data_IF_370954744580
#
_entry.id   IF_370954744580
#
_cell.length_a   1.000
_cell.length_b   1.000
_cell.length_c   1.000
_cell.angle_alpha   90.00
_cell.angle_beta   90.00
_cell.angle_gamma   90.00
#
_symmetry.space_group_name_H-M   'P 1'
#
loop_
_entity.id
_entity.type
_entity.pdbx_description
1 polymer ?
#
# COMPACT_ATOMS: atom_id res chain seq x y z
N UNK A 1 -3.14 -5.56 -26.86
CA UNK A 1 -3.98 -4.50 -26.30
C UNK A 1 -4.52 -5.71 -25.16
N UNK A 2 -3.65 -5.84 -23.79
CA UNK A 2 -4.29 -6.42 -22.62
C UNK A 2 -5.86 -5.80 -22.29
N UNK A 3 -6.59 -6.35 -22.23
CA UNK A 3 -7.64 -6.27 -21.49
C UNK A 3 -7.52 -6.29 -20.10
N UNK A 4 -7.35 -4.43 -19.22
CA UNK A 4 -7.61 -4.31 -18.09
C UNK A 4 -8.30 -4.55 -17.34
N UNK A 5 -8.79 -5.29 -16.22
CA UNK A 5 -9.83 -5.82 -15.49
C UNK A 5 -10.16 -4.47 -14.31
N UNK A 6 -11.07 -4.22 -14.26
CA UNK A 6 -11.03 -3.27 -12.82
C UNK A 6 -12.11 -4.01 -11.99
N UNK A 7 -11.56 -3.93 -10.67
CA UNK A 7 -12.01 -4.99 -9.14
C UNK A 7 -12.06 -3.91 -8.39
N UNK A 8 -13.36 -3.23 -8.25
CA UNK A 8 -13.76 -1.26 -7.41
C UNK A 8 -12.18 -0.75 -8.10
N UNK A 9 -11.63 -0.41 -6.56
CA UNK A 9 -10.19 0.22 -7.25
C UNK A 9 -9.33 -0.08 -7.77
N UNK A 10 -9.12 -1.39 -7.79
CA UNK A 10 -8.21 -2.43 -8.52
C UNK A 10 -7.90 -2.29 -9.95
N UNK A 11 -6.83 -2.17 -10.37
CA UNK A 11 -6.72 -1.79 -11.82
C UNK A 11 -5.64 -3.40 -12.01
N UNK A 12 -6.38 -4.89 -12.18
CA UNK A 12 -6.01 -5.99 -12.16
C UNK A 12 -5.16 -6.40 -13.23
N UNK A 13 -3.70 -6.47 -13.47
CA UNK A 13 -2.76 -7.25 -14.70
C UNK A 13 -3.41 -8.54 -14.48
N UNK A 14 -3.83 -9.11 -15.77
CA UNK A 14 -4.84 -10.11 -16.55
C UNK A 14 -4.02 -11.30 -16.89
N UNK A 15 -2.71 -11.53 -16.56
CA UNK A 15 -1.84 -13.03 -16.06
C UNK A 15 -1.76 -13.14 -14.67
N UNK A 16 -2.12 -14.18 -14.14
CA UNK A 16 -2.01 -14.52 -12.91
C UNK A 16 -0.29 -14.81 -12.36
N UNK A 17 0.11 -14.50 -11.54
CA UNK A 17 1.65 -14.09 -10.72
C UNK A 17 1.29 -16.01 -10.49
N UNK A 18 0.37 -16.40 -9.74
CA UNK A 18 0.29 -17.76 -9.04
C UNK A 18 -0.91 -18.33 -9.29
N UNK A 19 -0.97 -19.72 -9.87
CA UNK A 19 -2.41 -20.43 -9.98
C UNK A 19 -2.46 -22.25 -8.86
N UNK A 20 -3.27 -22.22 -8.50
CA UNK A 20 -3.21 -23.24 -8.07
C UNK A 20 -4.58 -23.88 -8.09
N UNK A 21 -4.97 -25.34 -7.69
CA UNK A 21 -6.19 -26.09 -7.62
C UNK A 21 -7.85 -25.49 -6.65
N UNK A 22 -6.90 -24.51 -5.88
CA UNK A 22 -7.92 -23.55 -4.85
C UNK A 22 -8.00 -22.42 -5.11
N UNK A 23 -6.64 -21.89 -5.51
CA UNK A 23 -6.68 -20.18 -5.71
C UNK A 23 -5.95 -19.40 -6.87
N UNK A 24 -6.27 -18.11 -7.17
CA UNK A 24 -5.52 -17.50 -8.11
C UNK A 24 -5.11 -16.17 -8.04
N UNK A 25 -3.24 -16.21 -7.98
CA UNK A 25 -3.09 -14.63 -7.57
C UNK A 25 -3.15 -13.92 -8.37
N UNK A 26 -3.34 -12.74 -8.69
CA UNK A 26 -3.27 -11.99 -10.06
C UNK A 26 -2.11 -10.31 -9.20
N UNK A 27 -1.71 -9.74 -9.87
CA UNK A 27 -1.23 -8.42 -9.71
C UNK A 27 -1.81 -7.75 -10.08
N UNK A 28 -2.01 -6.49 -9.13
CA UNK A 28 -3.08 -5.12 -9.51
C UNK A 28 -2.91 -3.84 -8.76
N UNK A 29 -2.82 -3.15 -9.19
CA UNK A 29 -2.70 -1.31 -9.18
C UNK A 29 -3.33 -1.46 -8.09
N UNK A 30 -3.27 -0.80 -7.03
CA UNK A 30 -4.38 0.01 -5.63
C UNK A 30 -4.09 1.55 -5.67
N UNK A 31 -4.87 2.23 -6.36
CA UNK A 31 -5.01 3.45 -6.06
C UNK A 31 -5.98 4.32 -4.84
N UNK A 32 -5.94 3.08 -3.99
CA UNK A 32 -6.52 3.66 -2.63
C UNK A 32 -5.70 3.51 -1.38
N UNK A 33 -4.73 2.99 -2.02
CA UNK A 33 -3.69 2.30 -0.74
C UNK A 33 -2.79 3.20 -0.20
N UNK A 34 -2.26 5.01 -0.36
CA UNK A 34 -1.27 5.70 -0.19
C UNK A 34 -2.55 6.18 1.04
N UNK A 35 -4.23 6.51 0.66
CA UNK A 35 -5.34 6.72 1.42
C UNK A 35 -5.20 5.94 2.66
N UNK A 36 -5.72 4.86 2.51
CA UNK A 36 -5.47 3.65 3.55
C UNK A 36 -4.43 3.58 4.33
N UNK A 37 -2.93 4.02 3.97
CA UNK A 37 -1.79 3.82 5.14
C UNK A 37 -1.89 5.24 5.36
N UNK A 38 -2.27 6.71 5.05
CA UNK A 38 -2.64 7.88 5.69
C UNK A 38 -3.94 7.61 6.68
N UNK A 39 -4.51 7.35 6.47
CA UNK A 39 -6.12 6.91 7.51
C UNK A 39 -5.48 6.09 8.46
N UNK A 40 -4.80 4.92 8.38
CA UNK A 40 -3.88 4.23 9.34
C UNK A 40 -2.91 4.85 10.26
N UNK A 41 -2.40 5.47 10.10
CA UNK A 41 -1.40 6.29 10.87
C UNK A 41 -1.85 8.00 11.45
N UNK A 42 -2.19 8.60 10.65
CA UNK A 42 -3.25 9.54 10.88
C UNK A 42 -3.65 9.58 12.75
N UNK A 43 -3.61 9.81 13.39
CA UNK A 43 -4.22 9.82 14.99
C UNK A 43 -5.54 10.66 14.67
N UNK A 44 -5.47 12.11 14.08
CA UNK A 44 -5.64 13.63 14.19
C UNK A 44 -6.14 13.58 12.64
N UNK A 45 -7.33 12.99 11.96
CA UNK A 45 -7.76 13.50 10.33
C UNK A 45 -7.57 15.48 10.06
N UNK A 46 -7.64 15.76 11.37
CA UNK A 46 -8.57 16.97 11.36
C UNK A 46 -6.50 17.91 11.45
N UNK A 47 -5.83 17.11 11.64
CA UNK A 47 -4.57 18.31 11.86
C UNK A 47 -3.52 17.61 11.03
N UNK A 48 -3.68 16.61 10.43
CA UNK A 48 -2.52 16.08 9.18
C UNK A 48 -1.65 15.41 9.75
N UNK A 49 -0.87 14.45 8.44
CA UNK A 49 -0.06 13.95 9.14
C UNK A 49 2.09 14.81 9.94
N UNK A 50 2.08 14.27 11.16
CA UNK A 50 3.62 14.68 11.39
C UNK A 50 4.38 13.73 10.68
N UNK A 51 5.98 14.37 10.96
CA UNK A 51 6.95 13.77 10.65
C UNK A 51 7.04 11.77 11.30
N UNK A 52 6.79 11.48 12.63
CA UNK A 52 6.54 9.95 12.69
C UNK A 52 5.19 9.65 12.13
N UNK A 53 4.52 9.99 11.83
CA UNK A 53 3.44 9.27 10.93
C UNK A 53 3.33 9.28 9.79
N UNK A 54 4.66 10.33 9.18
CA UNK A 54 5.05 9.76 7.98
C UNK A 54 6.03 8.79 7.73
N UNK A 55 7.17 8.33 8.79
CA UNK A 55 7.90 7.18 8.60
C UNK A 55 7.21 6.30 8.53
N UNK A 56 6.43 6.28 9.57
CA UNK A 56 5.51 4.69 9.81
C UNK A 56 4.25 4.43 8.63
N UNK A 57 4.10 5.79 8.29
CA UNK A 57 3.55 5.21 6.56
C UNK A 57 4.70 4.59 5.53
N UNK A 58 5.78 5.85 5.75
CA UNK A 58 6.82 5.09 4.54
C UNK A 58 7.05 3.55 4.76
N UNK A 59 7.84 3.56 5.93
CA UNK A 59 7.90 1.72 5.99
C UNK A 59 7.16 1.00 5.67
N UNK A 60 5.61 0.92 6.11
CA UNK A 60 4.18 0.40 5.37
C UNK A 60 4.51 0.26 3.46
N UNK A 61 4.36 1.24 2.99
CA UNK A 61 4.72 1.76 1.63
C UNK A 61 5.83 0.91 0.92
N UNK A 62 6.77 0.99 1.82
CA UNK A 62 8.07 -0.03 1.45
C UNK A 62 7.91 -1.48 1.05
N UNK A 63 6.83 -1.75 2.12
CA UNK A 63 6.67 -3.24 2.27
C UNK A 63 5.79 -3.53 0.88
N UNK A 64 4.87 -2.75 0.46
CA UNK A 64 3.83 -2.40 -0.60
C UNK A 64 4.27 -2.64 -1.87
N UNK A 65 5.80 -1.84 -1.89
CA UNK A 65 6.33 -1.18 -3.40
C UNK A 65 7.31 -2.77 -4.05
N UNK A 66 6.89 -2.63 -5.40
CA UNK A 66 7.09 -3.93 -6.48
C UNK A 66 8.35 -3.84 -6.94
N UNK A 67 8.75 -1.70 -6.77
CA UNK A 67 9.72 -1.23 -7.03
C UNK A 67 10.10 -0.14 -6.07
N UNK A 68 11.58 -0.16 -5.74
CA UNK A 68 12.22 1.34 -4.49
C UNK A 68 12.67 1.97 -5.50
N UNK A 69 12.64 2.41 -4.97
CA UNK A 69 13.56 4.37 -5.38
C UNK A 69 15.00 3.66 -5.38
N UNK A 70 15.86 4.70 -5.94
CA UNK A 70 17.52 4.21 -5.78
C UNK A 70 17.75 4.83 -4.73
N UNK A 71 17.13 5.57 -4.24
CA UNK A 71 18.26 6.02 -2.67
C UNK A 71 17.40 4.67 -1.60
N UNK A 72 16.84 4.25 -1.79
CA UNK A 72 16.16 3.29 -0.79
C UNK A 72 16.90 1.87 -1.14
N UNK A 73 18.07 1.38 -2.10
CA UNK A 73 18.17 0.28 -2.63
C UNK A 73 19.60 0.19 -1.84
N UNK A 74 20.52 1.43 -2.02
CA UNK A 74 21.53 2.03 -1.27
C UNK A 74 21.64 1.44 0.07
N UNK A 75 22.08 0.33 0.70
CA UNK A 75 22.48 0.25 1.95
C UNK A 75 23.32 0.97 3.31
N UNK A 76 23.94 2.07 2.49
CA UNK A 76 24.91 2.56 3.25
C UNK A 76 24.07 3.85 3.22
N UNK A 77 23.30 3.97 2.47
CA UNK A 77 22.50 5.76 2.85
C UNK A 77 20.92 5.56 3.90
N UNK A 78 21.74 5.93 5.37
CA UNK A 78 20.04 5.93 6.00
C UNK A 78 18.75 6.64 5.15
N UNK A 79 17.89 6.17 5.21
CA UNK A 79 16.63 6.09 4.56
C UNK A 79 15.95 7.22 5.17
N UNK A 80 16.03 6.87 6.88
CA UNK A 80 15.55 8.16 7.36
C UNK A 80 16.12 9.43 7.59
N UNK A 81 17.52 9.47 7.29
CA UNK A 81 17.83 10.91 7.05
C UNK A 81 17.09 10.94 6.16
N UNK A 82 17.30 10.54 4.76
CA UNK A 82 17.06 11.02 3.71
C UNK A 82 15.51 11.52 3.28
N UNK A 83 14.36 10.58 3.79
CA UNK A 83 13.05 11.07 4.42
C UNK A 83 13.14 12.18 5.38
N UNK A 84 13.53 12.07 6.12
CA UNK A 84 13.63 13.62 7.23
C UNK A 84 14.13 14.57 6.65
N UNK A 85 14.94 14.51 6.10
CA UNK A 85 15.74 15.79 4.99
C UNK A 85 14.41 16.45 4.08
N UNK A 86 13.93 15.27 3.29
CA UNK A 86 12.69 15.30 2.52
C UNK A 86 10.98 15.60 2.87
N UNK A 87 11.00 15.49 4.60
CA UNK A 87 9.80 16.08 5.04
C UNK A 87 9.83 17.41 5.12
N UNK A 88 11.13 17.62 5.80
CA UNK A 88 11.18 18.93 6.51
C UNK A 88 11.61 19.82 5.30
N UNK A 89 12.40 20.12 4.07
CA UNK A 89 12.71 20.81 3.14
C UNK A 89 11.10 21.17 1.83
N UNK A 90 10.68 19.54 1.66
CA UNK A 90 9.82 19.43 0.84
C UNK A 90 8.24 19.49 0.88
N UNK A 91 8.62 19.02 2.29
CA UNK A 91 6.50 18.68 2.42
C UNK A 91 6.23 19.78 3.56
N UNK A 92 7.05 19.98 4.69
CA UNK A 92 6.45 20.78 5.87
C UNK A 92 8.03 21.67 5.80
N UNK A 93 8.16 22.42 4.92
CA UNK A 93 8.78 23.57 5.28
C UNK A 93 8.96 24.67 6.35
N UNK A 94 7.23 24.84 7.03
CA UNK A 94 7.24 25.24 8.22
C UNK A 94 6.95 24.78 9.11
N UNK A 95 7.03 23.39 9.42
CA UNK A 95 7.11 22.47 10.52
C UNK A 95 5.48 22.52 10.79
N UNK A 96 4.36 22.64 9.59
CA UNK A 96 3.08 22.10 9.73
C UNK A 96 2.86 20.41 9.18
N UNK A 97 2.06 20.11 9.78
CA UNK A 97 1.91 18.48 8.95
C UNK A 97 1.38 18.54 7.90
N UNK A 98 1.49 17.89 7.36
CA UNK A 98 1.03 17.53 5.53
C UNK A 98 -0.67 17.02 5.97
N UNK A 99 -1.25 17.37 4.33
CA UNK A 99 -1.98 17.05 3.67
C UNK A 99 -1.87 15.60 3.27
N UNK A 100 -3.45 14.64 3.16
CA UNK A 100 -3.24 13.54 2.54
C UNK A 100 -3.27 13.87 0.75
N UNK A 101 -3.46 14.96 0.34
CA UNK A 101 -2.70 15.23 -1.53
C UNK A 101 -1.41 15.95 -0.83
N UNK A 102 -0.99 16.44 0.07
CA UNK A 102 0.32 16.67 -0.64
C UNK A 102 1.54 15.05 -0.05
N UNK A 103 0.69 14.45 0.94
CA UNK A 103 1.17 12.99 0.98
C UNK A 103 1.36 11.99 -0.29
N UNK A 104 -0.19 11.59 -0.70
CA UNK A 104 -0.27 11.32 -1.84
C UNK A 104 0.68 11.23 -2.97
N UNK A 105 0.32 13.07 -3.44
CA UNK A 105 1.19 13.13 -4.90
C UNK A 105 3.00 13.13 -4.30
N UNK A 106 3.42 13.41 -3.50
CA UNK A 106 4.85 12.75 -2.71
C UNK A 106 5.27 10.99 -3.35
N UNK A 107 4.09 10.25 -2.47
CA UNK A 107 4.35 8.74 -2.30
C UNK A 107 4.03 8.41 -4.23
N UNK A 108 3.56 8.92 -4.72
CA UNK A 108 3.78 8.79 -6.21
C UNK A 108 4.69 9.38 -7.51
N UNK A 109 5.39 10.53 -6.82
CA UNK A 109 6.33 10.17 -7.01
C UNK A 109 7.73 9.54 -6.82
N UNK A 110 7.54 8.93 -5.54
CA UNK A 110 8.78 7.94 -5.46
C UNK A 110 8.94 6.42 -5.45
N UNK A 111 7.49 6.76 -5.13
CA UNK A 111 7.02 4.84 -5.61
C UNK A 111 6.23 4.23 -7.01
N UNK A 112 5.95 5.45 -7.76
CA UNK A 112 5.49 5.27 -8.77
C UNK A 112 3.75 4.75 -8.16
N UNK A 113 3.26 4.22 -9.00
CA UNK A 113 2.41 3.32 -9.18
C UNK A 113 2.13 2.40 -7.81
N UNK A 114 1.63 2.11 -7.15
CA UNK A 114 1.71 1.04 -6.43
C UNK A 114 1.08 0.05 -6.07
N UNK A 115 1.46 -1.36 -6.06
CA UNK A 115 0.67 -2.82 -6.51
C UNK A 115 0.90 -4.03 -5.24
N UNK A 116 -0.51 -4.73 -5.64
CA UNK A 116 -0.64 -5.78 -4.25
C UNK A 116 -0.96 -6.71 -5.23
N UNK A 117 -0.94 -7.97 -4.79
CA UNK A 117 -1.42 -9.25 -4.90
C UNK A 117 -2.69 -9.68 -4.67
N UNK A 118 -3.73 -9.79 -5.06
CA UNK A 118 -4.93 -10.16 -5.33
C UNK A 118 -5.24 -11.61 -5.24
N UNK A 119 -5.29 -12.36 -4.08
CA UNK A 119 -5.67 -13.75 -4.24
C UNK A 119 -7.12 -14.02 -4.10
N UNK A 120 -7.74 -14.81 -5.20
CA UNK A 120 -8.85 -15.03 -5.58
C UNK A 120 -8.74 -16.50 -5.22
N UNK A 121 -10.11 -17.13 -4.45
CA UNK A 121 -10.42 -18.37 -4.12
C UNK A 121 -11.22 -19.08 -4.52
N UNK A 122 -10.85 -20.24 -4.95
CA UNK A 122 -12.39 -20.99 -5.44
C UNK A 122 -13.45 -21.55 -5.01
N UNK A 123 -13.27 -21.30 -3.65
CA UNK A 123 -14.18 -21.52 -2.54
C UNK A 123 -14.56 -20.98 -1.31
N UNK A 124 -15.60 -21.06 -0.36
CA UNK A 124 -15.40 -20.45 0.79
C UNK A 124 -14.90 -21.23 1.63
N UNK A 125 -14.65 -22.39 1.87
CA UNK A 125 -13.89 -23.32 2.96
C UNK A 125 -12.36 -22.83 2.60
N UNK A 126 -11.49 -22.37 1.55
CA UNK A 126 -10.40 -22.02 1.21
C UNK A 126 -10.45 -20.32 1.41
N UNK A 127 -11.49 -19.77 1.21
CA UNK A 127 -11.76 -18.30 1.52
C UNK A 127 -11.60 -17.77 3.45
N UNK A 128 -12.48 -18.91 4.49
CA UNK A 128 -12.73 -18.80 5.13
C UNK A 128 -11.22 -19.10 6.09
N UNK A 129 -10.53 -20.18 5.74
CA UNK A 129 -9.13 -20.53 6.02
C UNK A 129 -8.24 -19.53 5.77
N UNK A 130 -7.93 -18.82 4.76
CA UNK A 130 -7.15 -17.61 4.73
C UNK A 130 -7.77 -16.23 5.45
N UNK A 131 -8.68 -16.21 5.65
CA UNK A 131 -9.41 -14.74 6.60
C UNK A 131 -9.18 -15.24 7.89
N UNK A 132 -9.25 -16.28 8.93
CA UNK A 132 -9.01 -16.71 9.74
C UNK A 132 -7.12 -16.38 10.43
N UNK A 133 -6.59 -17.39 9.45
CA UNK A 133 -5.47 -16.86 9.12
C UNK A 133 -4.48 -15.56 9.47
N UNK A 134 -5.33 -14.46 8.69
CA UNK A 134 -4.89 -13.33 8.70
C UNK A 134 -5.65 -12.75 10.07
N UNK A 135 -6.20 -12.96 9.94
CA UNK A 135 -7.25 -12.38 12.21
C UNK A 135 -5.52 -12.75 12.73
N UNK A 136 -5.09 -13.60 13.07
CA UNK A 136 -4.21 -13.69 13.84
C UNK A 136 -3.15 -13.19 13.46
N UNK A 137 -2.77 -12.58 12.44
CA UNK A 137 -1.82 -11.36 12.14
C UNK A 137 -2.10 -9.88 11.76
N UNK A 138 -3.26 -9.10 12.33
CA UNK A 138 -4.23 -8.08 12.61
C UNK A 138 -2.87 -6.79 11.89
N UNK A 139 -2.03 -7.14 12.63
CA UNK A 139 -0.95 -6.35 12.87
C UNK A 139 -0.23 -5.56 12.02
N UNK A 140 0.03 -6.75 11.21
CA UNK A 140 0.72 -6.52 9.75
C UNK A 140 0.18 -6.13 8.42
N UNK A 141 -1.59 -6.04 8.58
CA UNK A 141 -2.20 -5.67 7.36
C UNK A 141 -2.62 -4.27 7.49
N UNK A 142 -2.52 -3.55 6.45
CA UNK A 142 -3.30 -2.30 5.62
C UNK A 142 -4.31 -2.62 4.79
N UNK A 143 -4.30 -4.21 3.81
CA UNK A 143 -4.89 -4.30 2.96
C UNK A 143 -6.64 -4.78 3.80
N UNK A 144 -7.36 -4.35 3.03
CA UNK A 144 -9.34 -4.45 3.28
C UNK A 144 -8.74 -6.47 2.32
N UNK A 145 -9.61 -7.28 3.12
CA UNK A 145 -10.32 -8.18 2.84
C UNK A 145 -11.35 -7.78 1.56
N UNK A 146 -10.98 -8.10 0.33
CA UNK A 146 -12.38 -7.91 -0.72
C UNK A 146 -13.71 -8.26 -0.43
N UNK A 147 -14.74 -7.76 -0.90
CA UNK A 147 -16.36 -8.33 -0.69
C UNK A 147 -16.27 -10.03 -1.50
N UNK A 148 -16.21 -10.72 -1.03
CA UNK A 148 -17.05 -12.28 -1.62
C UNK A 148 -17.89 -11.65 -2.00
N UNK A 149 -18.16 -11.79 -3.73
CA UNK A 149 -19.42 -11.87 -4.73
C UNK A 149 -19.72 -13.03 -4.16
N UNK A 150 -21.10 -13.15 -3.58
CA UNK A 150 -22.29 -14.73 -3.96
C UNK A 150 -22.31 -14.25 -5.44
N UNK A 151 -21.74 -15.24 -5.88
CA UNK A 151 -22.49 -15.84 -7.37
C UNK A 151 -23.74 -16.77 -7.06
#
# INVERSE_FOLDING_TARGET
>A
MLLEVTFGQYEVESEPIYRSGTSVVVKAVDAGLCNRVFDKVVRRKTKGMTDKEFFAAMNLLVLASSTLPTFLQDPEVPHQRVWGDQFDDVLSPDGSPISLDAFSSYTSSIFGPLTVAIKFMSDSTAYDKETNLRRMHKDMSVLPLLPTESL
#
